data_IF_370768580193
#
_entry.id   IF_370768580193
#
_cell.length_a   1.000
_cell.length_b   1.000
_cell.length_c   1.000
_cell.angle_alpha   90.00
_cell.angle_beta   90.00
_cell.angle_gamma   90.00
#
_symmetry.space_group_name_H-M   'P 1'
#
loop_
_entity.id
_entity.type
_entity.pdbx_description
1 polymer ?
#
# COMPACT_ATOMS: atom_id res chain seq x y z
N UNK A 1 11.48 -29.65 1.87
CA UNK A 1 10.49 -28.72 1.82
C UNK A 1 9.80 -28.20 0.69
N UNK A 2 10.61 -28.45 -0.28
CA UNK A 2 10.32 -28.18 -1.94
C UNK A 2 10.07 -26.08 -1.55
N UNK A 3 11.03 -25.77 -1.34
CA UNK A 3 11.13 -24.08 -1.25
C UNK A 3 11.57 -23.57 -2.68
N UNK A 4 10.70 -22.94 -3.27
CA UNK A 4 11.45 -22.07 -3.93
C UNK A 4 11.09 -20.99 -3.90
N UNK A 5 12.03 -20.28 -3.88
CA UNK A 5 11.91 -18.19 -3.58
C UNK A 5 12.90 -17.82 -3.75
N UNK A 6 12.87 -16.05 -3.78
CA UNK A 6 13.53 -15.39 -4.75
C UNK A 6 13.62 -14.23 -3.51
N UNK A 7 14.88 -13.69 -2.71
CA UNK A 7 14.79 -12.19 -2.09
C UNK A 7 15.96 -11.68 -3.20
N UNK A 8 15.22 -10.52 -3.20
CA UNK A 8 15.76 -9.18 -3.66
C UNK A 8 15.51 -8.19 -2.72
N UNK A 9 17.60 -7.73 -2.89
CA UNK A 9 17.57 -6.60 -2.01
C UNK A 9 17.97 -5.34 -2.78
N UNK A 10 16.35 -4.29 -2.90
CA UNK A 10 17.20 -3.12 -3.75
C UNK A 10 18.12 -2.56 -3.48
N UNK A 11 17.51 -1.73 -2.52
CA UNK A 11 19.05 -0.97 -1.35
C UNK A 11 18.84 -0.82 0.04
N UNK A 12 20.03 -0.94 0.42
CA UNK A 12 20.31 -0.78 1.45
C UNK A 12 21.03 0.28 2.39
N UNK A 13 21.13 1.31 1.36
CA UNK A 13 21.32 2.90 1.38
C UNK A 13 21.17 3.64 3.04
N UNK A 14 20.05 3.38 3.55
CA UNK A 14 19.45 4.14 4.59
C UNK A 14 18.76 3.16 5.90
N UNK A 15 19.54 1.83 5.36
CA UNK A 15 19.58 0.54 6.48
C UNK A 15 18.82 -0.60 6.15
N UNK A 16 18.71 -1.55 6.52
CA UNK A 16 18.01 -2.77 6.18
C UNK A 16 17.40 -3.02 5.61
N UNK A 17 17.23 -3.80 4.55
CA UNK A 17 16.27 -3.93 3.47
C UNK A 17 15.06 -4.45 4.08
N UNK A 18 13.56 -3.72 3.48
CA UNK A 18 12.12 -4.42 4.20
C UNK A 18 11.42 -4.44 3.40
N UNK A 19 10.75 -5.32 2.95
CA UNK A 19 9.60 -5.84 2.95
C UNK A 19 8.52 -7.42 2.60
N UNK A 20 7.77 -6.97 2.47
CA UNK A 20 6.90 -8.34 1.96
C UNK A 20 7.12 -9.41 1.34
N UNK A 21 6.46 -10.39 1.68
CA UNK A 21 6.58 -11.87 1.27
C UNK A 21 5.42 -11.97 0.46
N UNK A 22 5.68 -12.25 -1.40
CA UNK A 22 4.38 -13.18 -1.53
C UNK A 22 4.63 -14.44 -2.14
N UNK A 23 3.45 -14.59 -2.08
CA UNK A 23 3.57 -16.40 -2.75
C UNK A 23 2.74 -16.57 -3.70
N UNK A 24 2.94 -17.12 -4.68
CA UNK A 24 2.10 -16.58 -5.62
C UNK A 24 2.57 -17.56 -7.28
N UNK A 25 1.63 -18.19 -7.64
CA UNK A 25 1.50 -19.28 -8.59
C UNK A 25 2.02 -19.07 -10.03
N UNK A 26 3.76 -18.24 -10.03
CA UNK A 26 4.13 -17.75 -11.46
C UNK A 26 4.22 -18.35 -12.38
N UNK A 27 4.30 -18.36 -13.29
CA UNK A 27 4.26 -19.24 -14.77
C UNK A 27 5.49 -19.55 -14.57
N UNK A 28 6.82 -19.02 -14.63
CA UNK A 28 8.33 -19.04 -14.39
C UNK A 28 8.91 -18.55 -13.33
N UNK A 29 9.90 -19.24 -13.26
CA UNK A 29 11.29 -18.47 -12.61
C UNK A 29 11.65 -16.93 -13.25
N UNK A 30 12.09 -16.55 -14.42
CA UNK A 30 11.59 -15.55 -15.30
C UNK A 30 10.39 -14.65 -14.41
N UNK A 31 9.36 -14.73 -14.69
CA UNK A 31 8.23 -13.71 -14.36
C UNK A 31 8.46 -13.75 -12.75
N UNK A 32 9.00 -14.58 -12.32
CA UNK A 32 9.11 -14.11 -10.44
C UNK A 32 10.50 -13.21 -10.14
N UNK A 33 11.07 -13.37 -11.02
CA UNK A 33 12.56 -12.72 -10.74
C UNK A 33 12.42 -11.36 -11.49
N UNK A 34 11.30 -11.05 -12.31
CA UNK A 34 11.15 -9.43 -12.86
C UNK A 34 9.96 -9.02 -11.58
N UNK A 35 9.11 -9.58 -10.90
CA UNK A 35 8.24 -9.41 -10.41
C UNK A 35 8.91 -8.88 -9.06
N UNK A 36 9.99 -9.46 -8.34
CA UNK A 36 10.87 -9.46 -6.87
C UNK A 36 11.43 -8.46 -7.05
N UNK A 37 12.43 -8.14 -8.30
CA UNK A 37 12.96 -6.82 -8.56
C UNK A 37 12.20 -5.35 -9.11
N UNK A 38 11.21 -5.31 -9.55
CA UNK A 38 10.41 -4.80 -9.25
C UNK A 38 9.65 -4.18 -8.28
N UNK A 39 8.98 -5.06 -7.30
CA UNK A 39 8.46 -4.70 -5.90
C UNK A 39 9.88 -3.85 -4.83
N UNK A 40 10.96 -4.83 -4.99
CA UNK A 40 11.51 -4.90 -4.46
C UNK A 40 12.55 -3.41 -4.08
N UNK A 41 12.63 -2.69 -5.80
CA UNK A 41 12.70 -1.04 -6.48
C UNK A 41 11.23 -0.48 -5.96
N UNK A 42 10.05 -0.60 -5.66
CA UNK A 42 9.17 -0.40 -5.35
C UNK A 42 9.28 0.08 -3.83
N UNK A 43 9.84 -1.18 -2.88
CA UNK A 43 9.82 -0.74 -1.75
C UNK A 43 10.88 0.43 -1.30
N UNK A 44 11.71 -0.20 -2.07
CA UNK A 44 13.26 1.46 -1.83
C UNK A 44 12.13 3.02 -1.50
N UNK A 45 11.80 3.30 -3.10
CA UNK A 45 11.19 4.43 -3.01
C UNK A 45 10.30 4.72 -1.62
N UNK A 46 8.83 3.61 -1.59
CA UNK A 46 8.37 3.74 -0.56
C UNK A 46 9.01 4.28 0.45
N UNK A 47 9.61 3.50 0.79
CA UNK A 47 10.38 3.78 2.43
C UNK A 47 11.31 5.06 2.42
N UNK A 48 11.67 5.59 1.40
CA UNK A 48 12.17 6.85 1.28
C UNK A 48 11.42 8.03 1.37
N UNK A 49 10.40 8.22 0.75
CA UNK A 49 9.34 9.09 0.19
C UNK A 49 8.41 9.15 2.30
N UNK A 50 8.53 7.81 3.13
CA UNK A 50 7.95 7.81 4.26
C UNK A 50 9.08 8.31 5.05
N UNK A 51 9.96 8.76 4.91
CA UNK A 51 11.35 9.05 5.62
C UNK A 51 12.14 8.17 6.52
N UNK A 52 11.94 6.70 6.25
CA UNK A 52 12.00 5.62 7.32
C UNK A 52 13.68 5.08 6.82
N UNK A 53 14.19 4.90 8.55
CA UNK A 53 16.06 4.51 8.30
C UNK A 53 15.80 2.74 7.60
N UNK A 54 15.17 2.46 6.63
CA UNK A 54 15.38 1.52 6.34
C UNK A 54 15.43 1.17 4.31
N UNK A 55 15.92 0.27 3.98
CA UNK A 55 16.03 -0.15 2.40
C UNK A 55 15.00 -0.61 1.92
N UNK A 56 14.75 -0.90 0.57
CA UNK A 56 14.42 -1.59 -0.11
C UNK A 56 14.36 -2.82 -0.10
N UNK A 57 13.37 -4.09 0.19
CA UNK A 57 13.60 -5.48 -0.64
C UNK A 57 12.53 -5.78 -0.71
N UNK A 58 11.82 -7.07 -1.20
CA UNK A 58 10.99 -7.95 -1.40
C UNK A 58 11.33 -9.83 -1.56
N UNK A 59 10.34 -10.15 -1.18
CA UNK A 59 10.65 -11.69 -1.51
C UNK A 59 9.75 -12.44 -2.11
N UNK A 60 9.95 -13.29 -3.12
CA UNK A 60 8.58 -14.42 -3.36
C UNK A 60 8.91 -15.78 -3.20
N UNK A 61 7.75 -16.17 -2.93
CA UNK A 61 7.55 -18.03 -2.73
C UNK A 61 6.85 -18.01 -4.13
N UNK A 62 7.71 -19.10 -4.96
CA UNK A 62 6.90 -19.40 -6.07
C UNK A 62 6.15 -20.60 -5.96
N UNK A 63 4.54 -20.67 -5.65
CA UNK A 63 3.80 -21.92 -5.52
C UNK A 63 2.55 -21.15 -5.47
N UNK A 64 1.01 -21.99 -5.29
CA UNK A 64 -0.08 -21.64 -4.86
C UNK A 64 -0.48 -21.86 -3.30
N UNK A 65 -0.51 -20.20 -3.32
CA UNK A 65 -0.49 -20.13 -2.04
C UNK A 65 -2.17 -20.93 -1.18
N UNK A 66 -3.09 -21.38 -1.78
CA UNK A 66 -4.16 -21.89 -1.17
C UNK A 66 -3.85 -23.68 -1.06
N UNK A 67 -2.86 -24.18 -1.81
CA UNK A 67 -2.80 -25.49 -1.59
C UNK A 67 -1.12 -26.23 -1.29
N UNK A 68 -0.49 -25.02 -1.45
CA UNK A 68 0.76 -25.61 -1.09
C UNK A 68 1.79 -24.88 -0.01
N UNK A 69 0.53 -23.89 1.20
CA UNK A 69 1.37 -23.52 2.50
C UNK A 69 1.44 -24.87 3.37
N UNK A 70 2.65 -24.85 4.04
CA UNK A 70 2.77 -25.85 5.16
C UNK A 70 4.10 -24.96 6.67
N UNK A 71 3.82 -24.97 7.67
CA UNK A 71 4.52 -24.62 8.16
C UNK A 71 6.20 -24.90 8.22
N UNK A 72 6.85 -25.99 7.57
CA UNK A 72 8.18 -26.33 7.10
C UNK A 72 8.79 -25.47 5.72
N UNK A 73 7.24 -25.18 5.14
CA UNK A 73 8.07 -24.24 3.72
C UNK A 73 8.53 -22.99 4.47
N UNK A 74 7.57 -22.23 5.40
CA UNK A 74 7.53 -20.91 6.02
C UNK A 74 8.91 -21.09 6.48
N UNK A 75 9.11 -22.19 7.70
CA UNK A 75 10.53 -22.38 8.16
C UNK A 75 11.88 -22.52 7.68
N UNK A 76 11.88 -23.06 6.46
CA UNK A 76 12.68 -22.72 5.41
C UNK A 76 13.10 -21.49 4.86
N UNK A 77 12.01 -21.12 4.31
CA UNK A 77 11.91 -19.47 4.25
C UNK A 77 12.66 -18.78 5.13
N UNK A 78 12.88 -19.31 6.28
CA UNK A 78 12.77 -18.00 7.42
C UNK A 78 14.42 -18.58 7.68
N UNK A 79 14.54 -19.75 7.58
CA UNK A 79 16.51 -20.21 7.29
C UNK A 79 17.20 -19.17 5.98
N UNK A 80 16.21 -19.22 5.16
CA UNK A 80 16.63 -19.07 3.91
C UNK A 80 17.30 -17.16 4.09
N UNK A 81 16.07 -16.40 5.03
CA UNK A 81 16.28 -14.77 5.24
C UNK A 81 17.32 -14.83 6.36
N UNK A 82 17.37 -15.93 7.72
CA UNK A 82 18.52 -15.81 8.37
C UNK A 82 20.30 -15.49 7.78
N UNK A 83 19.93 -16.32 6.77
CA UNK A 83 21.56 -16.34 6.07
C UNK A 83 21.87 -14.81 5.70
N UNK A 84 21.23 -14.09 5.34
CA UNK A 84 21.21 -12.69 5.43
C UNK A 84 21.71 -11.48 6.51
N UNK A 85 22.05 -12.20 7.94
CA UNK A 85 22.15 -11.70 8.75
C UNK A 85 21.48 -9.96 8.80
N UNK A 86 19.93 -9.87 8.51
CA UNK A 86 19.30 -8.94 8.85
C UNK A 86 19.79 -7.81 8.06
N UNK A 87 20.18 -8.27 6.98
CA UNK A 87 20.67 -7.69 5.60
C UNK A 87 19.06 -7.21 4.91
N UNK A 88 18.10 -8.06 4.97
CA UNK A 88 16.69 -8.17 4.76
C UNK A 88 15.57 -8.29 5.87
N UNK A 89 14.49 -7.73 6.33
CA UNK A 89 14.00 -8.26 7.10
C UNK A 89 12.24 -8.50 5.90
N UNK A 90 11.77 -9.68 6.00
CA UNK A 90 10.64 -10.34 5.80
C UNK A 90 9.11 -10.01 6.84
N UNK A 91 8.35 -9.38 5.66
CA UNK A 91 6.84 -9.61 6.28
C UNK A 91 5.97 -9.99 5.50
N UNK A 92 4.32 -10.00 6.30
CA UNK A 92 3.53 -10.61 4.92
C UNK A 92 3.14 -9.61 3.76
N UNK A 93 2.84 -10.66 2.79
CA UNK A 93 2.36 -9.49 1.59
C UNK A 93 0.89 -10.55 1.00
N UNK A 94 0.57 -10.60 -0.29
CA UNK A 94 -0.60 -11.14 -0.89
C UNK A 94 0.22 -13.26 -1.08
N UNK A 95 -1.19 -13.73 -0.86
CA UNK A 95 -0.40 -15.22 -0.56
C UNK A 95 0.51 -15.36 0.68
N UNK A 96 0.71 -14.75 1.51
CA UNK A 96 1.45 -14.97 2.69
C UNK A 96 0.69 -14.32 4.30
N UNK A 97 0.14 -15.37 5.23
CA UNK A 97 -0.44 -14.47 6.32
C UNK A 97 0.46 -13.72 7.42
N UNK A 98 0.07 -13.28 8.55
CA UNK A 98 1.33 -13.11 9.46
C UNK A 98 1.04 -14.48 10.46
N UNK A 99 0.03 -15.57 10.30
CA UNK A 99 0.71 -16.96 11.02
C UNK A 99 2.07 -17.64 10.51
N UNK A 100 2.00 -17.04 8.97
CA UNK A 100 3.12 -17.58 7.86
C UNK A 100 4.27 -17.40 8.03
N UNK A 101 4.15 -16.16 8.26
CA UNK A 101 5.35 -15.28 9.01
C UNK A 101 6.09 -15.58 10.29
N UNK A 102 4.75 -15.86 11.39
CA UNK A 102 5.19 -16.27 12.35
C UNK A 102 5.64 -17.82 12.57
N UNK A 103 5.64 -18.55 11.67
CA UNK A 103 6.27 -19.67 11.41
C UNK A 103 7.79 -19.34 10.89
N UNK A 104 8.24 -18.79 10.29
CA UNK A 104 9.27 -17.81 9.61
C UNK A 104 9.97 -17.91 11.33
N UNK A 105 9.68 -16.71 12.19
CA UNK A 105 9.84 -16.48 13.37
C UNK A 105 10.30 -17.27 14.16
N UNK A 106 10.15 -18.90 14.07
CA UNK A 106 10.74 -19.06 14.95
C UNK A 106 12.21 -19.90 14.77
N UNK A 107 12.83 -19.76 13.64
CA UNK A 107 14.01 -19.82 13.21
C UNK A 107 15.12 -18.57 13.01
N UNK A 108 14.62 -17.61 12.62
CA UNK A 108 14.94 -16.64 12.52
C UNK A 108 14.20 -15.00 13.01
N UNK A 109 15.27 -13.90 13.48
CA UNK A 109 14.66 -12.26 14.08
C UNK A 109 14.33 -11.57 13.01
N UNK A 110 14.93 -12.01 12.04
CA UNK A 110 14.56 -10.91 10.25
C UNK A 110 13.16 -11.19 9.80
N UNK A 111 12.27 -10.82 10.52
CA UNK A 111 10.90 -10.85 9.97
C UNK A 111 9.99 -10.04 11.02
N UNK A 112 8.57 -9.26 10.25
CA UNK A 112 7.92 -8.19 10.70
C UNK A 112 6.82 -8.39 10.85
N UNK A 113 5.42 -7.62 11.23
CA UNK A 113 4.52 -7.78 10.65
C UNK A 113 3.56 -9.00 11.70
N UNK A 114 4.00 -8.84 13.24
CA UNK A 114 3.36 -9.66 14.29
C UNK A 114 2.59 -9.25 14.92
N UNK A 115 1.38 -10.46 15.78
CA UNK A 115 0.35 -9.88 16.54
C UNK A 115 0.93 -10.32 17.77
N UNK A 116 2.00 -10.56 18.31
CA UNK A 116 2.39 -11.00 19.68
C UNK A 116 4.00 -10.76 20.04
N UNK A 117 3.98 -10.04 20.85
CA UNK A 117 4.90 -8.98 21.93
C UNK A 117 4.84 -7.48 22.12
N UNK A 118 5.73 -7.12 22.76
CA UNK A 118 5.77 -5.57 23.10
C UNK A 118 5.79 -4.70 21.62
N UNK A 119 6.98 -5.11 21.03
CA UNK A 119 7.25 -4.39 20.18
C UNK A 119 5.96 -4.71 18.39
N UNK A 120 5.43 -5.91 18.78
CA UNK A 120 4.92 -6.44 17.60
C UNK A 120 3.35 -5.23 17.35
N UNK A 121 3.70 -4.48 15.93
CA UNK A 121 3.06 -3.76 14.69
C UNK A 121 1.29 -3.83 14.92
N UNK A 122 1.07 -5.09 14.75
CA UNK A 122 -0.05 -5.45 14.82
C UNK A 122 -0.92 -5.20 12.65
N UNK A 123 -2.30 -5.66 12.99
CA UNK A 123 -2.70 -5.15 11.29
C UNK A 123 -2.37 -3.34 10.71
N UNK A 124 -1.42 -3.55 9.64
CA UNK A 124 -1.00 -2.48 9.08
C UNK A 124 -2.22 -1.20 8.62
N UNK A 125 -3.37 -2.50 8.48
CA UNK A 125 -4.49 -1.66 7.71
C UNK A 125 -5.42 -0.02 7.92
N UNK A 126 -5.45 -0.22 9.48
CA UNK A 126 -5.91 0.60 10.14
C UNK A 126 -4.93 2.53 9.88
N UNK A 127 -3.57 1.65 10.01
CA UNK A 127 -3.19 2.93 9.74
C UNK A 127 -2.56 3.53 8.33
N UNK A 128 -2.55 2.40 7.28
CA UNK A 128 -2.74 2.55 5.63
C UNK A 128 -3.72 3.36 5.62
N UNK A 129 -4.67 3.21 5.72
CA UNK A 129 -6.23 4.13 5.80
C UNK A 129 -6.34 5.54 6.30
N UNK A 130 -5.21 5.90 7.19
CA UNK A 130 -5.67 7.07 7.92
C UNK A 130 -4.36 7.45 7.10
N UNK A 131 -3.25 7.11 6.23
CA UNK A 131 -2.69 7.70 5.57
C UNK A 131 -3.52 8.08 4.01
N UNK A 132 -4.52 7.47 3.64
CA UNK A 132 -4.79 7.69 2.41
C UNK A 132 -6.11 8.68 2.51
N UNK A 133 -6.75 8.35 4.02
CA UNK A 133 -8.02 9.06 4.35
C UNK A 133 -6.95 10.84 4.24
N UNK A 134 -5.98 11.29 5.02
CA UNK A 134 -5.58 12.36 5.29
C UNK A 134 -5.27 12.59 3.39
N UNK A 135 -4.68 11.77 2.74
CA UNK A 135 -4.44 12.31 1.33
C UNK A 135 -5.46 12.88 0.90
N UNK A 136 -6.75 12.31 0.87
CA UNK A 136 -7.90 12.68 0.46
C UNK A 136 -8.35 13.55 0.88
N UNK A 137 -8.41 14.07 2.38
CA UNK A 137 -8.36 15.44 2.81
C UNK A 137 -7.80 16.88 2.11
N UNK A 138 -6.45 16.46 1.69
CA UNK A 138 -5.13 17.60 0.91
C UNK A 138 -5.48 17.72 -0.18
N UNK A 139 -6.14 16.48 -0.56
CA UNK A 139 -6.62 16.37 -2.50
C UNK A 139 -7.92 17.59 -2.07
N UNK A 140 -8.79 17.21 -1.18
CA UNK A 140 -9.96 18.33 -0.96
C UNK A 140 -9.70 19.44 -0.71
N UNK A 141 -8.61 19.81 0.04
CA UNK A 141 -8.22 21.31 0.66
C UNK A 141 -8.12 21.79 -0.55
N UNK A 142 -6.91 21.09 -1.59
CA UNK A 142 -6.36 21.71 -2.62
C UNK A 142 -7.18 21.86 -4.03
N UNK A 143 -8.57 20.81 -4.22
CA UNK A 143 -9.33 21.07 -5.15
C UNK A 143 -10.52 21.89 -5.38
N UNK A 144 -11.02 21.63 -3.74
CA UNK A 144 -11.91 22.32 -3.54
C UNK A 144 -12.07 23.01 -2.30
N UNK A 145 -11.16 23.33 -1.94
CA UNK A 145 -10.45 24.59 -0.61
C UNK A 145 -11.37 24.43 0.65
N UNK A 146 -11.74 22.63 0.90
CA UNK A 146 -12.44 22.18 1.99
C UNK A 146 -11.48 21.58 2.89
N UNK A 147 -11.58 21.71 4.25
CA UNK A 147 -10.98 21.01 5.40
C UNK A 147 -11.97 19.65 5.71
N UNK A 148 -13.21 19.24 5.21
CA UNK A 148 -13.62 17.89 5.25
C UNK A 148 -14.42 17.17 3.56
N UNK A 149 -15.09 16.46 3.97
CA UNK A 149 -15.65 15.81 2.26
C UNK A 149 -17.27 16.10 2.51
N UNK A 150 -17.78 16.95 2.81
CA UNK A 150 -18.90 17.52 2.88
C UNK A 150 -18.96 17.79 1.32
N UNK A 151 -20.55 17.05 0.95
CA UNK A 151 -20.73 17.06 -0.28
C UNK A 151 -20.09 16.75 -0.92
N UNK A 152 -18.87 16.41 -0.95
CA UNK A 152 -17.82 15.35 -2.12
C UNK A 152 -18.68 13.81 -2.56
N UNK A 153 -18.70 13.10 -3.92
CA UNK A 153 -19.03 12.31 -3.49
C UNK A 153 -17.31 10.98 -3.95
N UNK A 154 -17.07 10.16 -3.28
CA UNK A 154 -16.26 9.44 -3.72
C UNK A 154 -16.16 7.77 -4.07
N UNK A 155 -15.66 7.18 -5.01
CA UNK A 155 -16.28 6.11 -5.38
C UNK A 155 -14.47 5.38 -5.20
N UNK A 156 -15.05 3.81 -4.13
CA UNK A 156 -14.47 3.31 -3.81
C UNK A 156 -14.37 1.60 -4.47
N UNK A 157 -13.10 1.27 -4.81
CA UNK A 157 -12.84 0.06 -5.28
C UNK A 157 -12.26 -0.71 -4.67
N UNK A 158 -12.83 -1.99 -3.95
CA UNK A 158 -12.41 -2.73 -2.94
C UNK A 158 -12.43 -2.72 -1.73
N UNK A 159 -13.44 -3.11 -0.69
CA UNK A 159 -13.74 -3.04 0.90
C UNK A 159 -13.13 -4.37 1.44
N UNK A 160 -11.59 -4.39 1.32
CA UNK A 160 -11.30 -5.40 2.01
C UNK A 160 -10.81 -4.46 3.16
N UNK A 161 -9.78 -5.05 3.90
CA UNK A 161 -9.39 -4.49 5.17
C UNK A 161 -8.81 -3.25 5.23
N UNK A 162 -8.27 -2.63 4.16
CA UNK A 162 -7.39 -1.28 4.31
C UNK A 162 -8.86 -0.29 3.95
N UNK A 163 -9.97 -0.80 2.72
CA UNK A 163 -10.76 -0.23 1.85
C UNK A 163 -12.39 0.06 2.92
N UNK A 164 -12.33 -1.20 3.70
CA UNK A 164 -13.41 -0.60 4.63
C UNK A 164 -13.04 -0.11 5.61
N UNK A 165 -12.06 0.40 6.39
CA UNK A 165 -11.06 1.41 7.26
C UNK A 165 -11.31 2.67 6.98
N UNK A 166 -10.79 2.96 5.10
CA UNK A 166 -11.02 4.27 4.77
C UNK A 166 -12.19 4.54 4.58
N UNK A 167 -13.44 3.34 3.59
CA UNK A 167 -14.67 3.66 3.85
C UNK A 167 -15.33 4.60 5.27
N UNK A 168 -15.21 3.96 6.30
CA UNK A 168 -15.76 4.50 7.14
C UNK A 168 -15.04 6.21 7.83
N UNK A 169 -13.88 6.07 7.52
CA UNK A 169 -13.77 7.31 7.52
C UNK A 169 -13.98 8.61 7.15
N UNK A 170 -14.31 8.05 5.23
CA UNK A 170 -14.73 9.08 4.18
C UNK A 170 -16.12 9.46 4.66
N UNK A 171 -16.91 8.63 5.23
CA UNK A 171 -18.25 8.93 5.77
C UNK A 171 -18.40 9.71 6.76
N UNK A 172 -17.69 9.50 7.98
CA UNK A 172 -17.31 10.33 9.11
C UNK A 172 -16.96 11.76 8.66
N UNK A 173 -16.12 11.88 7.64
CA UNK A 173 -15.51 13.26 7.07
C UNK A 173 -16.79 13.71 6.48
N UNK A 174 -18.07 13.44 5.99
CA UNK A 174 -19.03 13.71 5.42
C UNK A 174 -19.11 13.34 3.69
N UNK A 175 -18.33 12.44 3.86
CA UNK A 175 -18.56 11.90 1.65
C UNK A 175 -19.92 11.36 1.84
N UNK A 176 -20.10 10.99 0.34
CA UNK A 176 -21.15 10.55 -0.04
C UNK A 176 -20.27 9.35 -0.78
N UNK A 177 -20.32 8.07 -0.65
CA UNK A 177 -19.57 6.83 -0.89
C UNK A 177 -20.75 6.22 -1.79
N UNK A 178 -19.63 5.75 -3.36
CA UNK A 178 -20.14 4.82 -4.18
C UNK A 178 -18.97 3.56 -4.18
N UNK A 179 -19.13 2.24 -3.94
CA UNK A 179 -18.44 1.29 -3.79
C UNK A 179 -18.64 -0.18 -4.27
N UNK A 180 -17.85 -0.64 -4.51
CA UNK A 180 -17.30 -2.02 -5.23
C UNK A 180 -16.65 -2.80 -4.57
N UNK A 181 -16.91 -4.29 -4.39
CA UNK A 181 -16.28 -5.01 -4.47
C UNK A 181 -16.97 -6.70 -4.80
N UNK A 182 -15.87 -7.52 -4.63
CA UNK A 182 -16.30 -8.60 -5.24
C UNK A 182 -16.46 -9.62 -4.27
N UNK A 183 -16.15 -9.60 -2.82
CA UNK A 183 -17.04 -9.93 -1.80
C UNK A 183 -18.48 -9.04 -1.15
N UNK A 184 -19.27 -9.75 -2.07
CA UNK A 184 -20.57 -8.90 -1.46
C UNK A 184 -21.34 -9.19 -0.21
N UNK A 185 -20.31 -10.13 0.26
CA UNK A 185 -21.00 -10.17 1.79
C UNK A 185 -20.48 -8.91 2.64
N UNK A 186 -19.23 -8.28 2.60
CA UNK A 186 -18.50 -7.51 3.05
C UNK A 186 -18.98 -6.04 2.37
N UNK A 187 -19.46 -5.93 1.10
CA UNK A 187 -19.46 -4.87 0.64
C UNK A 187 -20.85 -4.67 1.23
N UNK A 188 -22.04 -5.40 1.26
CA UNK A 188 -23.27 -4.94 1.84
C UNK A 188 -22.97 -4.40 3.17
N UNK A 189 -22.65 -5.24 4.01
CA UNK A 189 -22.20 -4.77 5.53
C UNK A 189 -21.69 -3.03 5.79
N UNK A 190 -20.23 -3.02 4.97
CA UNK A 190 -19.88 -1.79 4.77
C UNK A 190 -21.07 -0.53 4.44
N UNK A 191 -21.95 -1.22 3.40
CA UNK A 191 -22.76 0.02 2.83
C UNK A 191 -23.54 0.14 3.60
N UNK A 192 -23.94 -1.06 4.46
CA UNK A 192 -25.21 -0.71 5.29
C UNK A 192 -24.67 0.66 6.64
N UNK A 193 -23.56 0.47 6.88
CA UNK A 193 -23.04 1.91 7.90
C UNK A 193 -22.37 2.85 8.01
N UNK A 194 -22.14 2.88 5.88
CA UNK A 194 -21.64 4.28 5.42
C UNK A 194 -22.42 4.58 4.90
N UNK A 195 -23.96 3.97 4.66
CA UNK A 195 -25.43 4.66 3.99
C UNK A 195 -24.35 4.46 2.06
N UNK A 196 -23.83 3.66 2.21
CA UNK A 196 -23.11 4.05 0.25
C UNK A 196 -24.32 3.50 -1.10
N UNK A 197 -23.68 3.82 -1.73
CA UNK A 197 -23.92 2.97 -3.07
C UNK A 197 -23.62 2.46 -3.13
N UNK A 198 -24.23 0.72 -3.64
CA UNK A 198 -23.49 -0.34 -4.58
C UNK A 198 -23.48 -0.34 -5.71
N UNK A 199 -22.48 -0.51 -6.70
CA UNK A 199 -22.63 -0.47 -7.79
C UNK A 199 -21.75 -1.91 -8.31
N UNK A 200 -21.72 -2.73 -9.49
CA UNK A 200 -21.15 -4.12 -10.16
C UNK A 200 -19.65 -3.47 -10.22
N UNK A 201 -18.96 -4.33 -10.26
CA UNK A 201 -17.43 -3.77 -9.85
C UNK A 201 -16.70 -3.25 -11.26
N UNK A 202 -17.51 -3.88 -12.77
CA UNK A 202 -17.00 -2.95 -13.63
C UNK A 202 -17.24 -1.60 -13.70
N UNK A 203 -19.06 -1.39 -13.42
CA UNK A 203 -19.69 0.14 -13.40
C UNK A 203 -18.84 0.99 -12.21
N UNK A 204 -17.81 1.16 -11.62
CA UNK A 204 -17.70 1.82 -10.52
C UNK A 204 -16.97 2.75 -11.46
N UNK A 205 -15.98 2.26 -12.77
CA UNK A 205 -15.88 3.42 -13.45
C UNK A 205 -16.34 4.41 -14.07
N UNK A 206 -17.28 4.32 -14.40
CA UNK A 206 -18.79 5.33 -14.96
C UNK A 206 -19.78 5.86 -14.17
N UNK A 207 -18.97 6.14 -12.50
CA UNK A 207 -19.68 6.67 -11.61
C UNK A 207 -19.55 7.84 -12.00
N UNK A 208 -20.43 9.19 -11.68
CA UNK A 208 -20.64 10.77 -10.78
C UNK A 208 -19.85 10.79 -9.92
N UNK A 209 -18.41 10.58 -9.72
CA UNK A 209 -17.49 10.74 -8.60
C UNK A 209 -16.70 12.24 -8.24
N UNK A 210 -16.37 12.74 -7.91
CA UNK A 210 -15.18 13.84 -7.21
C UNK A 210 -14.22 13.10 -7.47
N UNK A 211 -13.97 12.05 -6.50
CA UNK A 211 -12.43 11.30 -6.06
C UNK A 211 -12.67 9.58 -6.38
N UNK A 212 -11.85 8.96 -6.65
CA UNK A 212 -11.61 7.45 -7.13
C UNK A 212 -10.47 7.07 -6.27
N UNK A 213 -11.29 6.33 -5.66
CA UNK A 213 -10.20 5.32 -4.40
C UNK A 213 -10.26 3.83 -4.76
N UNK A 214 -9.08 3.62 -5.53
CA UNK A 214 -8.82 2.35 -5.89
C UNK A 214 -7.70 1.74 -5.02
N UNK A 215 -8.64 0.61 -4.17
CA UNK A 215 -8.25 -0.10 -2.90
C UNK A 215 -8.31 -1.54 -2.84
N UNK A 216 -8.22 -1.90 -4.39
CA UNK A 216 -8.14 -3.65 -4.61
C UNK A 216 -7.03 -3.76 -5.69
N UNK A 217 -6.96 -3.89 -6.49
CA UNK A 217 -5.94 -4.13 -7.27
C UNK A 217 -4.90 -3.57 -7.86
N UNK A 218 -3.77 -3.65 -8.23
CA UNK A 218 -3.18 -2.45 -9.47
C UNK A 218 -3.58 -2.66 -10.89
N UNK A 219 -2.86 -1.60 -11.89
CA UNK A 219 -3.12 -1.35 -13.07
C UNK A 219 -4.31 -1.03 -13.35
N UNK A 220 -5.11 -0.67 -12.03
CA UNK A 220 -6.80 -0.19 -12.57
C UNK A 220 -6.79 1.16 -13.25
N UNK A 221 -6.02 1.84 -13.22
CA UNK A 221 -5.77 3.11 -13.77
C UNK A 221 -4.83 2.35 -15.24
N UNK A 222 -5.80 2.20 -16.58
CA UNK A 222 -4.74 1.81 -17.70
C UNK A 222 -6.47 2.43 -19.06
N UNK A 223 -5.81 2.64 -20.42
CA UNK A 223 -6.73 2.83 -21.39
C UNK A 223 -7.92 3.27 -21.46
N UNK A 224 -8.31 1.80 -21.10
CA UNK A 224 -9.39 1.51 -20.97
C UNK A 224 -10.79 1.87 -19.99
N UNK A 225 -9.83 2.06 -18.53
CA UNK A 225 -10.72 2.83 -17.47
C UNK A 225 -10.52 4.54 -17.80
N UNK A 226 -9.61 5.04 -17.85
CA UNK A 226 -9.18 6.25 -18.02
C UNK A 226 -9.74 7.24 -18.80
N UNK A 227 -10.51 6.43 -19.86
CA UNK A 227 -11.55 7.51 -20.59
C UNK A 227 -13.11 6.98 -20.34
N UNK A 228 -13.23 6.30 -19.06
CA UNK A 228 -14.50 6.49 -18.38
C UNK A 228 -14.89 7.00 -16.98
N UNK A 229 -13.03 7.17 -16.27
CA UNK A 229 -13.27 8.12 -15.26
C UNK A 229 -13.17 9.42 -15.52
N UNK A 230 -14.74 10.35 -14.67
CA UNK A 230 -15.08 11.69 -14.83
C UNK A 230 -14.50 12.48 -13.38
N UNK A 231 -13.16 11.76 -12.93
CA UNK A 231 -13.06 11.81 -11.35
C UNK A 231 -12.07 13.38 -11.51
N UNK A 232 -12.26 13.92 -10.47
CA UNK A 232 -11.05 14.94 -10.46
C UNK A 232 -9.74 15.02 -9.62
N UNK A 233 -10.02 13.79 -8.57
CA UNK A 233 -8.67 13.50 -7.88
C UNK A 233 -8.89 12.02 -8.25
N UNK A 234 -7.71 10.96 -8.00
CA UNK A 234 -7.55 9.78 -7.70
C UNK A 234 -6.33 9.67 -6.42
N UNK A 235 -7.02 8.99 -5.29
CA UNK A 235 -6.25 8.56 -3.99
C UNK A 235 -6.86 8.00 -3.57
N UNK A 236 -5.95 6.25 -3.53
CA UNK A 236 -6.53 5.11 -3.15
C UNK A 236 -5.02 4.34 -2.46
N UNK A 237 -5.50 2.95 -1.99
CA UNK A 237 -4.65 1.92 -1.03
C UNK A 237 -4.02 1.22 -1.86
N UNK A 238 -4.51 1.38 -3.41
CA UNK A 238 -4.17 0.37 -4.12
C UNK A 238 -2.41 -0.06 -4.66
N UNK A 239 -1.89 -0.29 -4.37
CA UNK A 239 -0.23 -0.75 -5.18
C UNK A 239 -0.41 -0.74 -6.69
N UNK A 240 0.73 0.11 -6.94
CA UNK A 240 0.93 -0.12 -8.47
C UNK A 240 -0.17 0.26 -9.50
N UNK A 241 -1.13 1.27 -8.93
CA UNK A 241 -2.35 1.66 -9.51
C UNK A 241 -2.41 2.34 -10.81
N UNK A 242 -1.31 2.76 -11.88
CA UNK A 242 -0.69 2.93 -13.08
C UNK A 242 -0.28 1.93 -13.86
N UNK A 243 -0.53 1.52 -14.52
CA UNK A 243 -0.76 0.04 -15.36
C UNK A 243 0.99 0.49 -16.43
N UNK A 244 1.23 1.70 -16.76
CA UNK A 244 2.29 2.05 -17.35
C UNK A 244 2.46 3.88 -16.85
N UNK A 245 3.69 4.10 -16.51
CA UNK A 245 3.92 5.45 -16.49
C UNK A 245 3.10 6.63 -17.27
N UNK A 246 3.10 6.04 -18.49
CA UNK A 246 2.49 7.57 -19.27
C UNK A 246 0.91 7.89 -19.08
N UNK A 247 0.53 6.74 -18.33
CA UNK A 247 -0.54 6.81 -17.81
C UNK A 247 -1.09 7.66 -16.68
N UNK A 248 0.26 7.98 -15.76
CA UNK A 248 0.26 9.42 -14.86
C UNK A 248 0.55 10.87 -15.58
N UNK A 249 1.31 10.35 -16.66
CA UNK A 249 1.16 11.65 -17.64
C UNK A 249 -0.01 11.90 -18.52
N UNK A 250 -0.56 11.49 -18.97
CA UNK A 250 -2.39 11.69 -19.09
C UNK A 250 -3.31 12.37 -18.24
N UNK A 251 -3.12 11.33 -17.02
CA UNK A 251 -3.97 11.59 -15.79
C UNK A 251 -3.60 13.12 -15.43
N UNK A 252 -2.58 13.97 -15.43
CA UNK A 252 -1.84 15.29 -15.52
C UNK A 252 -2.07 16.26 -16.48
N UNK A 253 -2.29 15.85 -17.75
CA UNK A 253 -2.69 16.51 -19.23
C UNK A 253 -4.20 17.04 -18.68
N UNK A 254 -4.60 15.99 -18.38
CA UNK A 254 -6.05 15.75 -18.13
C UNK A 254 -6.06 17.12 -16.81
N UNK A 255 -5.35 17.16 -16.18
CA UNK A 255 -5.96 17.96 -15.18
C UNK A 255 -6.42 17.35 -14.21
N UNK A 256 -6.59 15.94 -13.72
CA UNK A 256 -6.88 14.63 -12.72
C UNK A 256 -5.28 14.55 -12.28
N UNK A 257 -5.60 15.32 -10.81
CA UNK A 257 -4.79 15.32 -9.33
C UNK A 257 -4.47 13.68 -9.12
N UNK A 258 -3.67 13.25 -9.53
CA UNK A 258 -3.33 11.74 -8.76
C UNK A 258 -2.47 11.77 -7.96
N UNK A 259 -2.75 11.19 -6.60
CA UNK A 259 -1.92 11.34 -5.99
C UNK A 259 -1.20 9.76 -5.74
N UNK A 260 0.44 9.76 -5.74
CA UNK A 260 1.15 8.50 -6.30
C UNK A 260 0.99 7.61 -5.19
N UNK A 261 0.33 5.98 -5.09
CA UNK A 261 0.05 5.36 -4.58
C UNK A 261 1.03 4.68 -3.51
N UNK A 262 2.78 4.53 -3.92
CA UNK A 262 3.33 4.22 -2.38
C UNK A 262 3.92 5.57 -1.54
N UNK A 263 3.49 6.94 -2.21
CA UNK A 263 3.08 7.67 -1.17
C UNK A 263 1.89 7.45 0.22
N UNK A 264 0.83 7.31 -0.95
CA UNK A 264 -0.63 7.33 -0.25
C UNK A 264 -0.85 6.53 1.09
N UNK A 265 -0.51 4.89 0.34
CA UNK A 265 -0.65 4.09 1.20
C UNK A 265 0.99 3.39 1.71
N UNK A 266 1.62 4.31 2.26
CA UNK A 266 2.68 4.36 3.27
C UNK A 266 3.02 4.17 4.61
N UNK A 267 1.44 4.14 5.11
CA UNK A 267 0.83 4.09 6.11
C UNK A 267 1.49 2.99 7.11
N UNK A 268 1.21 1.78 5.91
CA UNK A 268 1.37 0.12 6.26
C UNK A 268 3.03 -0.10 7.19
N UNK A 269 3.89 0.38 5.88
CA UNK A 269 5.07 -0.03 6.50
C UNK A 269 5.98 1.27 7.31
N UNK A 270 5.19 2.24 7.70
CA UNK A 270 5.29 3.25 8.80
C UNK A 270 5.20 2.40 9.91
N UNK A 271 3.82 1.45 10.17
CA UNK A 271 3.35 1.07 11.32
C UNK A 271 4.33 -0.41 11.10
N UNK A 272 5.03 -1.00 10.15
CA UNK A 272 5.83 -2.30 10.39
C UNK A 272 7.21 -1.69 11.11
N UNK A 273 7.64 -0.30 10.68
CA UNK A 273 8.77 0.37 10.84
C UNK A 273 9.23 0.49 12.45
N UNK A 274 8.14 1.00 13.04
CA UNK A 274 7.74 1.37 14.20
C UNK A 274 7.90 -0.20 15.32
N UNK A 275 7.81 -1.31 14.50
CA UNK A 275 8.18 -2.86 15.32
C UNK A 275 9.74 -2.91 15.07
N UNK A 276 10.32 -2.48 13.64
CA UNK A 276 11.99 -2.36 13.22
C UNK A 276 12.29 -1.71 14.60
N UNK A 277 12.02 -0.67 14.71
CA UNK A 277 12.63 0.70 15.72
C UNK A 277 12.77 -0.05 17.05
N UNK A 278 11.37 -0.43 17.52
CA UNK A 278 11.36 -0.70 18.51
C UNK A 278 12.44 -2.35 19.09
N UNK A 279 12.38 -2.96 18.10
CA UNK A 279 13.21 -4.35 18.72
C UNK A 279 14.86 -3.73 18.51
N UNK A 280 15.08 -2.94 17.66
CA UNK A 280 16.87 -2.00 17.72
C UNK A 280 16.90 -1.57 18.74
N UNK A 281 15.98 -0.64 19.25
CA UNK A 281 16.29 0.29 20.89
C UNK A 281 15.99 -0.59 22.07
N UNK A 282 15.66 -1.79 21.74
CA UNK A 282 14.49 -2.65 22.66
C UNK A 282 13.62 -1.94 23.64
N UNK A 283 12.49 -0.96 22.50
CA UNK A 283 11.54 -0.67 23.70
C UNK A 283 10.07 -1.56 23.31
N UNK A 284 9.42 -0.88 22.81
CA UNK A 284 7.85 -1.48 22.59
C UNK A 284 7.16 -0.50 21.05
N UNK A 285 6.25 -1.15 20.73
CA UNK A 285 5.63 -0.07 19.90
C UNK A 285 5.05 1.04 20.22
N UNK A 286 5.70 2.15 19.19
CA UNK A 286 5.33 3.67 19.86
C UNK A 286 4.33 4.33 18.90
N UNK A 287 3.07 4.61 18.80
CA UNK A 287 2.42 5.10 18.23
C UNK A 287 2.39 6.38 18.05
N UNK A 288 3.01 7.10 19.17
CA UNK A 288 3.25 8.79 18.36
C UNK A 288 4.59 9.09 17.44
N UNK A 289 5.50 8.17 17.67
CA UNK A 289 6.56 7.95 16.18
C UNK A 289 5.82 7.95 14.94
N UNK A 290 4.66 6.62 14.81
CA UNK A 290 3.61 6.42 14.10
C UNK A 290 2.92 7.66 13.58
N UNK A 291 2.64 7.67 14.15
CA UNK A 291 1.55 9.83 14.23
C UNK A 291 2.54 10.50 13.46
N UNK A 292 3.86 10.69 14.27
CA UNK A 292 4.62 11.76 13.55
C UNK A 292 5.31 11.29 12.19
N UNK A 293 5.73 10.33 11.83
CA UNK A 293 6.00 9.35 10.11
C UNK A 293 4.62 9.58 9.73
N UNK A 294 3.78 9.37 9.52
CA UNK A 294 2.33 9.71 9.47
C UNK A 294 2.41 11.48 8.42
N UNK A 295 2.23 12.24 9.84
CA UNK A 295 2.42 13.33 9.21
C UNK A 295 3.36 14.22 8.58
N UNK A 296 5.07 13.61 8.75
CA UNK A 296 5.76 13.66 7.30
C UNK A 296 5.40 13.38 6.01
N UNK A 297 4.69 11.85 6.35
CA UNK A 297 4.35 11.76 4.68
C UNK A 297 2.89 12.40 4.42
N UNK A 298 2.46 13.07 4.66
CA UNK A 298 1.51 13.78 4.36
C UNK A 298 2.42 15.22 3.68
N UNK A 299 3.28 15.80 4.59
CA UNK A 299 4.19 17.08 4.37
C UNK A 299 4.96 16.45 2.59
N UNK A 300 5.59 15.69 2.38
CA UNK A 300 6.06 14.95 1.20
C UNK A 300 4.68 14.97 0.26
N UNK A 301 3.69 14.52 0.39
CA UNK A 301 2.48 14.26 -0.59
C UNK A 301 2.29 16.08 -1.04
N UNK A 302 2.67 16.73 -0.17
CA UNK A 302 2.04 18.66 -0.13
C UNK A 302 3.33 18.97 -1.24
N UNK A 303 4.28 18.37 -0.79
CA UNK A 303 5.64 18.83 -1.57
C UNK A 303 5.96 18.15 -2.93
N UNK A 304 5.07 16.85 -3.08
CA UNK A 304 4.87 16.51 -4.38
C UNK A 304 4.03 17.17 -5.45
N UNK A 305 2.81 17.56 -4.94
CA UNK A 305 1.46 18.29 -5.25
C UNK A 305 2.11 19.72 -5.74
N UNK A 306 2.57 20.55 -5.29
CA UNK A 306 2.97 21.99 -5.32
C UNK A 306 4.54 21.40 -6.22
N UNK A 307 5.30 21.10 -6.31
CA UNK A 307 6.68 20.90 -7.12
C UNK A 307 5.62 20.12 -8.46
N UNK A 308 4.69 19.54 -8.69
CA UNK A 308 4.29 18.81 -9.99
C UNK A 308 3.71 20.03 -10.54
N UNK A 309 2.47 21.04 -9.78
CA UNK A 309 2.47 22.06 -10.23
C UNK A 309 3.36 23.39 -10.68
N UNK A 310 4.42 24.07 -9.79
CA UNK A 310 5.80 24.22 -10.26
C UNK A 310 6.13 24.26 -11.94
N UNK A 311 6.89 23.08 -11.45
CA UNK A 311 7.56 22.02 -12.48
C UNK A 311 6.37 21.80 -13.86
N UNK A 312 5.33 21.29 -13.82
CA UNK A 312 4.78 21.27 -14.74
C UNK A 312 4.92 19.70 -14.88
N UNK A 313 5.00 18.75 -13.91
CA UNK A 313 5.04 17.08 -14.18
C UNK A 313 4.23 16.54 -13.39
N UNK A 314 4.13 15.31 -13.68
CA UNK A 314 3.02 14.28 -13.28
C UNK A 314 3.75 14.31 -11.68
N UNK A 315 2.68 14.39 -10.67
CA UNK A 315 3.05 13.72 -9.46
C UNK A 315 4.24 12.50 -9.26
N UNK A 316 3.72 11.56 -9.97
CA UNK A 316 4.55 10.43 -9.65
C UNK A 316 6.22 10.33 -10.21
N UNK A 317 6.13 11.29 -11.08
CA UNK A 317 7.40 11.40 -11.43
C UNK A 317 8.62 12.52 -10.42
N UNK A 318 7.53 13.37 -10.14
CA UNK A 318 8.03 14.22 -9.17
C UNK A 318 8.56 13.38 -7.82
N UNK A 319 7.55 12.25 -7.09
CA UNK A 319 7.82 11.33 -5.61
C UNK A 319 8.87 10.57 -6.31
N UNK A 320 9.18 10.28 -7.08
CA UNK A 320 10.40 9.31 -7.88
C UNK A 320 11.50 10.12 -7.73
N UNK A 321 11.41 11.48 -8.25
CA UNK A 321 12.74 12.18 -7.92
C UNK A 321 12.80 12.69 -6.12
N UNK A 322 11.65 12.68 -5.49
CA UNK A 322 11.86 12.98 -4.25
C UNK A 322 12.61 11.67 -3.48
N UNK A 323 12.14 10.58 -3.88
CA UNK A 323 12.87 8.93 -3.45
C UNK A 323 14.36 8.63 -3.55
#
# INVERSE_FOLDING_TARGET
TGLRAIIAVHSSARGPAVGGTRMWNYASSAEALEDVLRLSRGMSYKNAVADLEMGGGKSVIIGDSRTQKTPELFRAFGRAVDTLGGLYYAAEDVGVSVEDIAEARKVTPYVLGLNDGPEASGDPSPVTAEGVYRSTLLAAKRLWNQDDLTGLTVSVQGIGHVGGYLADKLHAAGAKLIMTDVNTALLAEVAARTSAEIVAPDAIYDVKADIYAPCALGATLNPRTLDRLTVKAVVGAANNQLATPEIGQILFERGVLYAPDYVVNGGGIINVASELRARQTGGAYDASWVETKLSRLMDTLEEVLERSAAEKRPTHEIADAIA
#
